data_IF_480207346963
#
_entry.id   IF_480207346963
#
_cell.length_a   1.000
_cell.length_b   1.000
_cell.length_c   1.000
_cell.angle_alpha   90.00
_cell.angle_beta   90.00
_cell.angle_gamma   90.00
#
_symmetry.space_group_name_H-M   'P 1'
#
loop_
_entity.id
_entity.type
_entity.pdbx_description
1 polymer ?
#
# COMPACT_ATOMS: atom_id res chain seq x y z
N UNK A 1 33.21 43.89 21.28
CA UNK A 1 32.18 45.13 21.56
C UNK A 1 30.73 45.53 20.55
N UNK A 2 29.99 45.62 20.84
CA UNK A 2 29.26 46.06 21.95
C UNK A 2 28.23 44.79 21.98
N UNK A 3 28.01 44.60 23.55
CA UNK A 3 26.47 44.41 24.43
C UNK A 3 25.30 44.95 24.72
N UNK A 4 24.60 44.56 24.90
CA UNK A 4 23.09 44.89 25.46
C UNK A 4 21.66 44.17 24.97
N UNK A 5 20.56 43.93 25.38
CA UNK A 5 20.30 44.03 27.22
C UNK A 5 18.78 43.13 26.92
N UNK A 6 18.81 42.65 27.86
CA UNK A 6 17.59 41.73 28.30
C UNK A 6 16.35 42.98 28.36
N UNK A 7 15.28 42.77 28.62
CA UNK A 7 14.07 43.19 29.15
C UNK A 7 12.94 42.63 29.40
N UNK A 8 12.74 41.74 31.00
CA UNK A 8 11.39 40.73 30.70
C UNK A 8 10.73 41.94 30.99
N UNK A 9 8.72 41.78 31.15
CA UNK A 9 8.23 42.26 31.49
C UNK A 9 6.81 41.37 31.91
N UNK A 10 6.50 40.62 33.21
CA UNK A 10 6.02 40.40 33.79
C UNK A 10 4.79 41.51 34.17
N UNK A 11 3.62 41.03 34.20
CA UNK A 11 2.36 41.72 35.22
C UNK A 11 1.29 40.79 35.31
N UNK A 12 1.14 40.60 36.58
CA UNK A 12 -0.67 40.05 36.84
C UNK A 12 -1.42 40.89 37.16
N UNK A 13 -2.63 40.86 37.43
CA UNK A 13 -4.06 41.24 38.14
C UNK A 13 -4.94 40.53 37.44
N UNK A 14 -5.80 39.54 38.07
CA UNK A 14 -6.45 40.13 39.33
C UNK A 14 -7.88 39.62 39.35
N UNK A 15 -8.43 38.33 40.70
CA UNK A 15 -9.60 38.06 40.43
C UNK A 15 -10.85 38.99 40.90
N UNK A 16 -12.32 38.62 40.13
CA UNK A 16 -13.07 39.11 40.78
C UNK A 16 -14.11 38.17 40.46
N UNK A 17 -15.05 37.87 41.25
CA UNK A 17 -15.75 36.70 42.05
C UNK A 17 -16.92 37.45 41.73
N UNK A 18 -17.87 37.16 41.15
CA UNK A 18 -19.55 37.16 41.29
C UNK A 18 -20.33 36.60 41.06
N UNK A 19 -20.93 35.44 42.02
CA UNK A 19 -21.91 34.66 42.00
C UNK A 19 -23.31 35.19 41.31
N UNK A 20 -24.04 34.54 40.02
CA UNK A 20 -25.34 34.57 40.35
C UNK A 20 -25.82 33.25 39.90
N UNK A 21 -26.70 32.09 40.66
CA UNK A 21 -27.67 31.45 41.07
C UNK A 21 -28.63 32.09 39.73
N UNK A 22 -28.76 31.30 38.87
CA UNK A 22 -29.95 30.84 37.87
C UNK A 22 -30.22 29.83 37.16
N UNK A 23 -30.44 28.66 37.62
CA UNK A 23 -31.10 27.28 37.18
C UNK A 23 -31.78 27.37 36.01
N UNK A 24 -31.02 27.32 34.82
CA UNK A 24 -32.09 26.65 33.55
C UNK A 24 -31.69 25.74 33.28
N UNK A 25 -32.84 24.33 33.29
CA UNK A 25 -32.62 22.90 32.96
C UNK A 25 -32.33 23.20 30.81
N UNK A 26 -31.01 23.21 30.65
CA UNK A 26 -30.83 23.19 29.56
C UNK A 26 -31.54 21.32 28.73
N UNK A 27 -32.09 21.68 27.93
CA UNK A 27 -32.69 20.17 27.51
C UNK A 27 -31.15 19.14 27.30
N UNK A 28 -31.69 17.83 27.33
CA UNK A 28 -30.88 17.00 27.11
C UNK A 28 -30.27 16.46 26.01
N UNK A 29 -28.98 16.27 25.89
CA UNK A 29 -28.37 16.60 24.46
C UNK A 29 -28.90 14.97 24.41
N UNK A 30 -28.84 14.54 23.19
CA UNK A 30 -29.26 12.98 22.35
C UNK A 30 -27.88 12.23 23.02
N UNK A 31 -27.94 11.55 23.17
CA UNK A 31 -27.03 10.44 23.95
C UNK A 31 -26.22 9.94 22.78
N UNK A 32 -24.99 10.00 23.07
CA UNK A 32 -24.08 10.04 21.79
C UNK A 32 -23.75 9.14 21.31
N UNK A 33 -23.87 8.71 19.94
CA UNK A 33 -23.46 7.51 18.96
C UNK A 33 -21.97 7.54 19.62
N UNK A 34 -21.96 6.13 20.19
CA UNK A 34 -20.93 5.65 20.36
C UNK A 34 -19.84 5.83 18.88
N UNK A 35 -18.65 6.43 19.06
CA UNK A 35 -17.51 6.66 18.58
C UNK A 35 -17.43 5.51 17.81
N UNK A 36 -17.01 5.08 16.52
CA UNK A 36 -16.47 3.92 15.63
C UNK A 36 -15.17 3.97 16.73
N UNK A 37 -14.75 2.73 16.43
CA UNK A 37 -13.24 2.37 17.36
C UNK A 37 -12.01 2.15 16.27
N UNK A 38 -11.26 2.77 16.46
CA UNK A 38 -10.23 3.41 15.79
C UNK A 38 -9.39 2.26 14.50
N UNK A 39 -9.46 0.82 15.52
CA UNK A 39 -9.04 -0.69 14.87
C UNK A 39 -10.45 -1.37 15.09
N UNK A 40 -10.42 -2.59 14.27
CA UNK A 40 -11.06 -3.37 13.98
C UNK A 40 -10.98 -4.35 15.38
N UNK A 41 -12.45 -4.89 15.53
CA UNK A 41 -12.33 -5.69 17.12
C UNK A 41 -11.80 -6.81 16.71
N UNK A 42 -11.18 -7.19 18.33
CA UNK A 42 -10.66 -8.52 18.19
C UNK A 42 -11.70 -10.02 17.55
N UNK A 43 -10.68 -10.41 17.13
CA UNK A 43 -11.63 -12.10 16.26
C UNK A 43 -12.09 -11.39 14.72
N UNK A 44 -12.07 -10.26 14.15
CA UNK A 44 -12.35 -9.83 13.01
C UNK A 44 -11.51 -10.12 11.55
N UNK A 45 -10.47 -10.56 11.96
CA UNK A 45 -9.49 -10.89 11.01
C UNK A 45 -9.89 -12.83 11.23
N UNK A 46 -10.39 -12.98 11.55
CA UNK A 46 -10.67 -14.45 12.13
C UNK A 46 -11.63 -15.07 10.38
N UNK A 47 -10.77 -15.78 9.73
CA UNK A 47 -11.22 -16.39 8.06
C UNK A 47 -12.40 -17.97 9.05
N UNK A 48 -13.47 -17.90 8.39
CA UNK A 48 -14.58 -19.37 8.38
C UNK A 48 -12.98 -20.55 8.22
N UNK A 49 -13.28 -21.49 8.57
CA UNK A 49 -12.87 -23.05 8.30
C UNK A 49 -13.45 -23.63 8.25
N UNK A 50 -13.84 -24.80 7.30
CA UNK A 50 -13.71 -23.84 5.79
C UNK A 50 -14.16 -22.66 4.75
N UNK A 51 -13.45 -22.12 4.35
CA UNK A 51 -14.03 -20.86 3.92
C UNK A 51 -15.18 -21.14 2.84
N UNK A 52 -16.52 -20.48 3.24
CA UNK A 52 -17.34 -20.58 2.30
C UNK A 52 -17.05 -19.91 0.98
N UNK A 53 -17.28 -20.65 -0.52
CA UNK A 53 -17.04 -20.26 -1.59
C UNK A 53 -17.62 -19.00 -2.22
N UNK A 54 -16.50 -17.94 -2.68
CA UNK A 54 -16.99 -16.49 -2.77
C UNK A 54 -16.08 -15.79 -4.46
N UNK A 55 -17.01 -15.22 -5.03
CA UNK A 55 -16.98 -14.48 -6.74
C UNK A 55 -15.66 -13.81 -5.77
N UNK A 56 -14.52 -13.20 -6.08
CA UNK A 56 -13.23 -12.08 -6.28
C UNK A 56 -14.12 -10.95 -5.57
N UNK A 57 -13.85 -10.25 -4.75
CA UNK A 57 -14.42 -9.38 -4.25
C UNK A 57 -15.58 -9.26 -3.52
N UNK A 58 -15.93 -10.13 -3.45
CA UNK A 58 -17.08 -10.39 -2.17
C UNK A 58 -16.68 -9.88 -1.31
N UNK A 59 -17.61 -9.09 -0.28
CA UNK A 59 -17.56 -9.21 1.24
C UNK A 59 -17.46 -10.73 1.98
N UNK A 60 -16.90 -10.97 3.26
CA UNK A 60 -17.47 -11.80 4.07
C UNK A 60 -17.46 -10.97 5.57
N UNK A 61 -16.96 -10.00 5.84
CA UNK A 61 -17.11 -9.40 6.66
C UNK A 61 -16.65 -8.00 6.45
N UNK A 62 -17.47 -7.02 7.43
CA UNK A 62 -17.15 -5.91 7.45
C UNK A 62 -17.57 -5.06 8.98
N UNK A 63 -16.87 -4.02 9.57
CA UNK A 63 -16.61 -3.18 10.56
C UNK A 63 -16.69 -2.03 10.32
N UNK A 64 -17.56 -0.96 10.57
CA UNK A 64 -16.80 0.59 10.66
C UNK A 64 -15.95 0.78 11.82
N UNK A 65 -14.97 1.69 11.51
CA UNK A 65 -13.73 1.95 12.17
C UNK A 65 -13.63 3.92 12.13
N UNK A 66 -12.87 3.82 12.65
CA UNK A 66 -12.53 5.45 12.77
C UNK A 66 -12.32 5.90 11.54
N UNK A 67 -12.89 6.85 10.60
CA UNK A 67 -12.04 7.82 9.73
C UNK A 67 -11.14 8.77 9.67
N UNK A 68 -10.97 9.06 8.77
CA UNK A 68 -9.26 10.29 8.48
C UNK A 68 -10.43 11.43 8.47
N UNK A 69 -10.40 12.34 9.61
CA UNK A 69 -11.49 13.69 9.24
C UNK A 69 -13.03 13.43 9.77
N UNK A 70 -13.56 13.87 8.77
CA UNK A 70 -15.52 13.27 8.65
C UNK A 70 -15.54 12.13 7.68
N UNK A 71 -14.51 11.64 7.24
CA UNK A 71 -14.69 10.36 6.61
C UNK A 71 -15.57 9.23 7.34
N UNK A 72 -15.80 8.07 6.18
CA UNK A 72 -16.43 7.12 6.56
C UNK A 72 -15.29 5.91 6.44
N UNK A 73 -15.13 5.16 7.71
CA UNK A 73 -14.44 4.11 7.15
C UNK A 73 -14.59 2.97 7.84
N UNK A 74 -13.99 1.67 6.99
CA UNK A 74 -14.56 0.23 7.12
C UNK A 74 -13.16 -0.45 6.91
N UNK A 75 -12.78 -1.03 7.80
CA UNK A 75 -12.36 -2.14 7.84
C UNK A 75 -13.09 -3.47 7.28
N UNK A 76 -12.24 -4.03 6.04
CA UNK A 76 -13.21 -5.83 5.31
C UNK A 76 -12.80 -6.86 5.18
N UNK A 77 -13.29 -7.59 5.25
CA UNK A 77 -12.82 -8.98 4.96
C UNK A 77 -13.76 -9.45 3.71
N UNK A 78 -12.35 -9.93 2.79
CA UNK A 78 -13.03 -10.15 1.11
C UNK A 78 -12.48 -10.88 0.50
N UNK A 79 -13.04 -12.14 -0.45
CA UNK A 79 -12.14 -12.88 -1.29
C UNK A 79 -11.70 -12.49 -2.21
N UNK A 80 -10.44 -13.23 -2.54
CA UNK A 80 -9.74 -13.12 -3.39
C UNK A 80 -9.14 -14.12 -3.81
N UNK A 81 -8.15 -14.25 -4.93
CA UNK A 81 -7.86 -15.64 -5.80
C UNK A 81 -6.03 -15.31 -5.48
N UNK A 82 -5.61 -16.55 -5.02
CA UNK A 82 -4.05 -16.95 -4.83
C UNK A 82 -3.80 -16.83 -6.54
N UNK A 83 -1.99 -17.03 -6.22
CA UNK A 83 -1.56 -17.07 -7.87
C UNK A 83 -1.91 -18.65 -8.82
N UNK A 84 -2.44 -19.30 -7.57
CA UNK A 84 -2.78 -20.24 -7.96
C UNK A 84 -4.46 -20.69 -8.21
N UNK A 85 -5.12 -19.54 -8.31
CA UNK A 85 -6.00 -19.21 -8.64
C UNK A 85 -7.46 -19.54 -7.14
N UNK A 86 -6.77 -20.46 -6.18
CA UNK A 86 -7.87 -20.47 -5.01
C UNK A 86 -8.62 -19.51 -4.41
N UNK A 87 -9.46 -19.42 -4.08
CA UNK A 87 -10.13 -18.90 -3.08
C UNK A 87 -9.26 -18.56 -1.55
N UNK A 88 -9.21 -16.89 -1.65
CA UNK A 88 -8.48 -16.74 0.03
C UNK A 88 -9.46 -15.84 0.55
N UNK A 89 -9.02 -15.44 1.65
CA UNK A 89 -9.69 -14.29 2.40
C UNK A 89 -8.62 -13.07 2.35
N UNK A 90 -9.05 -12.29 2.33
CA UNK A 90 -7.92 -10.82 2.44
C UNK A 90 -8.24 -9.74 3.08
N UNK A 91 -7.69 -9.21 4.13
CA UNK A 91 -8.29 -8.15 4.65
C UNK A 91 -7.62 -6.82 3.89
N UNK A 92 -8.20 -5.36 4.42
CA UNK A 92 -8.14 -4.50 3.80
C UNK A 92 -9.02 -3.20 4.69
N UNK A 93 -9.09 -2.08 4.37
CA UNK A 93 -9.59 -0.50 4.30
C UNK A 93 -10.23 -0.33 3.67
N UNK A 94 -11.42 0.15 3.55
CA UNK A 94 -12.29 0.92 2.89
C UNK A 94 -12.63 2.39 3.41
N UNK A 95 -12.13 3.49 2.67
CA UNK A 95 -12.63 4.84 3.26
C UNK A 95 -13.31 5.64 1.85
N UNK A 96 -14.50 6.57 2.88
CA UNK A 96 -15.17 7.37 1.60
C UNK A 96 -15.14 8.51 2.35
N UNK A 97 -15.66 9.65 1.46
CA UNK A 97 -16.32 10.94 1.71
C UNK A 97 -17.44 10.98 2.62
N UNK A 98 -17.75 12.05 3.26
CA UNK A 98 -18.96 11.93 4.19
C UNK A 98 -20.47 12.05 3.21
N UNK A 99 -21.58 11.96 3.27
CA UNK A 99 -22.67 12.46 2.24
C UNK A 99 -22.71 10.84 1.32
N UNK A 100 -23.82 11.56 0.81
CA UNK A 100 -24.29 10.27 -0.12
C UNK A 100 -23.16 10.73 -1.59
N UNK A 101 -23.35 9.14 -2.03
CA UNK A 101 -22.32 9.15 -3.43
C UNK A 101 -23.28 9.95 -4.94
N UNK A 102 -22.53 10.74 -5.56
CA UNK A 102 -23.25 11.05 -6.95
C UNK A 102 -23.50 10.08 -7.49
N UNK A 103 -24.96 9.89 -8.18
CA UNK A 103 -25.42 8.85 -9.15
C UNK A 103 -24.47 8.01 -9.90
N UNK A 104 -23.63 8.34 -10.18
CA UNK A 104 -22.66 7.72 -10.94
C UNK A 104 -21.81 7.19 -9.96
N UNK A 105 -21.84 7.08 -9.00
CA UNK A 105 -20.94 6.51 -7.74
C UNK A 105 -19.23 7.41 -8.06
N UNK A 106 -18.87 6.84 -6.70
CA UNK A 106 -17.63 8.24 -6.46
C UNK A 106 -16.54 6.73 -7.05
N UNK A 107 -15.14 7.54 -8.11
CA UNK A 107 -14.07 7.25 -8.41
C UNK A 107 -13.40 6.41 -7.10
N UNK A 108 -12.44 5.42 -7.41
CA UNK A 108 -11.99 5.00 -6.68
C UNK A 108 -10.38 4.78 -6.50
N UNK A 109 -9.59 5.62 -5.77
CA UNK A 109 -8.02 4.91 -5.34
C UNK A 109 -8.17 3.84 -4.73
N UNK A 110 -7.28 2.96 -5.85
CA UNK A 110 -6.68 1.73 -4.40
C UNK A 110 -5.37 1.79 -4.13
N UNK A 111 -5.17 1.70 -3.10
CA UNK A 111 -3.92 1.49 -2.32
C UNK A 111 -2.89 0.71 -2.51
N UNK A 112 -1.93 0.50 -2.75
CA UNK A 112 -1.00 -0.74 -2.67
C UNK A 112 0.34 -0.13 -1.35
N UNK A 113 0.07 -0.78 -0.49
CA UNK A 113 1.38 -0.58 0.77
C UNK A 113 2.51 -0.87 0.20
N UNK A 114 3.68 -0.24 0.74
CA UNK A 114 5.14 -1.15 0.62
C UNK A 114 5.43 -2.42 1.65
N UNK A 115 6.36 -2.84 1.48
CA UNK A 115 6.75 -4.06 2.50
C UNK A 115 6.45 -3.60 3.80
N UNK A 116 5.37 -3.99 5.04
CA UNK A 116 5.58 -4.13 6.13
C UNK A 116 6.01 -4.96 7.30
N UNK A 117 6.65 -6.49 6.35
CA UNK A 117 6.94 -7.63 7.08
C UNK A 117 5.78 -8.40 6.96
N UNK A 118 6.36 -10.04 7.32
CA UNK A 118 5.43 -10.92 7.02
C UNK A 118 4.07 -11.55 7.95
N UNK A 119 4.14 -11.08 9.51
CA UNK A 119 3.55 -11.12 10.65
C UNK A 119 2.11 -10.33 10.44
N UNK A 120 0.90 -11.27 10.91
CA UNK A 120 -0.24 -10.75 10.46
C UNK A 120 -0.51 -9.15 11.36
N UNK A 121 -0.19 -9.14 12.38
CA UNK A 121 0.30 -8.12 13.26
C UNK A 121 0.60 -6.84 12.20
N UNK A 122 1.24 -7.22 11.33
CA UNK A 122 1.76 -6.02 10.69
C UNK A 122 0.73 -5.61 9.42
N UNK A 123 0.00 -6.04 9.30
CA UNK A 123 -0.76 -5.42 8.18
C UNK A 123 -1.90 -4.21 8.56
N UNK A 124 -1.56 -3.38 7.75
CA UNK A 124 -1.84 -2.11 7.84
C UNK A 124 -2.97 -1.77 8.46
N UNK A 125 -4.43 -2.36 7.92
CA UNK A 125 -5.77 -2.40 8.70
C UNK A 125 -5.96 -2.59 9.82
N UNK A 126 -4.59 -3.57 10.71
CA UNK A 126 -4.52 -3.76 12.40
C UNK A 126 -3.93 -2.26 12.61
N UNK A 127 -3.80 -1.59 12.20
CA UNK A 127 -3.49 -0.59 12.70
C UNK A 127 -4.69 0.91 12.64
N UNK A 128 -5.74 0.60 11.71
CA UNK A 128 -6.69 1.61 11.56
C UNK A 128 -6.52 2.03 10.02
N UNK A 129 -7.01 3.04 10.12
CA UNK A 129 -7.18 3.56 8.27
C UNK A 129 -5.96 4.31 7.86
N UNK A 130 -5.78 3.67 6.70
CA UNK A 130 -4.23 3.33 5.84
C UNK A 130 -3.98 4.81 5.93
N UNK A 131 -2.80 5.44 6.49
CA UNK A 131 -2.23 6.84 5.97
C UNK A 131 -1.90 7.79 7.45
N UNK A 132 -1.24 8.16 7.68
CA UNK A 132 -1.45 8.99 8.85
C UNK A 132 -2.32 10.45 8.36
N UNK A 133 -2.54 11.02 9.56
CA UNK A 133 -3.32 12.25 9.10
C UNK A 133 -2.92 13.37 8.53
N UNK A 134 -2.82 13.77 7.61
CA UNK A 134 -2.52 14.54 6.64
C UNK A 134 -1.57 14.24 5.72
N UNK A 135 -1.75 12.60 5.53
CA UNK A 135 -1.23 12.00 4.46
C UNK A 135 -2.03 12.56 3.10
N UNK A 136 -1.02 12.28 1.81
CA UNK A 136 -1.84 12.87 0.67
C UNK A 136 -3.30 11.76 0.24
N UNK A 137 -3.29 10.44 0.78
CA UNK A 137 -4.53 9.85 0.63
C UNK A 137 -5.54 10.37 1.07
N UNK A 138 -5.43 11.10 2.31
CA UNK A 138 -6.80 12.00 2.72
C UNK A 138 -6.89 13.17 1.83
N UNK A 139 -5.71 13.64 1.43
CA UNK A 139 -6.10 14.72 0.29
C UNK A 139 -7.07 14.08 -0.72
N UNK A 140 -7.34 12.76 -1.01
CA UNK A 140 -8.01 12.43 -2.56
C UNK A 140 -9.30 12.01 -1.68
N UNK A 141 -9.69 11.63 -0.56
CA UNK A 141 -11.26 11.41 0.09
C UNK A 141 -11.85 12.64 0.23
N UNK A 142 -11.00 14.12 0.52
CA UNK A 142 -11.42 15.33 0.33
C UNK A 142 -11.52 16.03 -1.14
N UNK A 143 -10.96 15.06 -1.97
CA UNK A 143 -11.81 15.56 -3.94
C UNK A 143 -12.63 14.47 -4.00
N UNK A 144 -13.43 13.96 -3.11
CA UNK A 144 -14.64 13.51 -3.50
C UNK A 144 -14.74 11.56 -4.19
N UNK A 145 -12.93 10.98 -3.97
CA UNK A 145 -12.54 9.98 -4.06
C UNK A 145 -12.73 8.56 -2.80
N UNK A 146 -13.17 7.01 -3.16
CA UNK A 146 -12.83 6.30 -2.51
C UNK A 146 -11.84 5.47 -2.27
N UNK A 147 -11.34 5.94 -1.32
CA UNK A 147 -9.63 4.79 -1.21
C UNK A 147 -10.17 3.44 -0.72
N UNK A 148 -9.37 2.56 -1.26
CA UNK A 148 -9.87 1.21 -0.98
C UNK A 148 -8.13 0.37 -1.02
N UNK A 149 -7.71 0.00 0.38
CA UNK A 149 -6.44 -0.76 0.65
C UNK A 149 -6.55 -1.84 0.99
N UNK A 150 -5.86 -2.72 -0.23
CA UNK A 150 -5.74 -4.43 0.58
C UNK A 150 -4.44 -4.38 1.74
N UNK A 151 -4.13 -5.59 2.42
CA UNK A 151 -3.38 -5.66 2.99
C UNK A 151 -2.52 -7.19 2.45
N UNK A 152 -3.14 -6.99 1.12
CA UNK A 152 -2.64 -8.36 0.51
C UNK A 152 -2.64 -9.94 0.81
N UNK A 153 -2.79 -10.90 0.40
CA UNK A 153 -2.91 -12.34 0.96
C UNK A 153 -1.61 -12.70 2.27
N UNK A 154 -2.67 -13.13 3.40
CA UNK A 154 -1.49 -13.86 4.18
C UNK A 154 -1.07 -13.19 4.76
N UNK A 155 -1.50 -11.80 4.73
CA UNK A 155 -1.16 -10.62 6.07
C UNK A 155 -2.14 -10.04 6.48
N UNK A 156 -2.84 -10.34 7.69
CA UNK A 156 -3.95 -9.62 8.51
C UNK A 156 -4.42 -11.09 8.51
N UNK A 157 -4.17 -11.93 7.95
CA UNK A 157 -5.52 -13.33 7.53
C UNK A 157 -4.53 -14.22 7.77
N UNK A 158 -5.15 -15.88 7.71
CA UNK A 158 -4.43 -17.13 8.19
C UNK A 158 -3.60 -17.50 7.07
N UNK A 159 -2.36 -17.61 7.26
CA UNK A 159 -1.62 -18.45 6.15
C UNK A 159 -0.55 -17.73 5.94
N UNK A 160 0.48 -17.83 4.88
CA UNK A 160 1.76 -17.64 5.13
C UNK A 160 1.89 -15.95 4.19
N UNK A 161 2.49 -15.08 4.51
CA UNK A 161 1.62 -13.47 3.19
C UNK A 161 2.92 -13.62 1.92
N UNK A 162 2.26 -13.12 1.32
CA UNK A 162 2.55 -13.43 -0.32
C UNK A 162 3.30 -12.31 -0.63
N UNK A 163 3.97 -11.61 -0.32
CA UNK A 163 4.56 -10.30 -0.22
C UNK A 163 5.44 -10.34 -1.92
N UNK A 164 5.62 -10.04 -2.82
CA UNK A 164 6.29 -9.89 -3.85
C UNK A 164 5.87 -10.63 -4.94
N UNK A 165 4.51 -11.35 -4.23
CA UNK A 165 4.15 -12.18 -5.59
C UNK A 165 3.39 -12.23 -6.62
N UNK A 166 3.35 -11.54 -7.95
CA UNK A 166 3.08 -10.68 -8.38
C UNK A 166 1.48 -10.84 -9.26
N UNK A 167 0.89 -12.52 -9.09
CA UNK A 167 -0.10 -12.72 -9.46
C UNK A 167 -1.42 -12.40 -8.05
N UNK A 168 -0.25 -12.72 -6.91
CA UNK A 168 -1.56 -13.16 -6.02
C UNK A 168 -1.53 -11.37 -5.39
N UNK A 169 -0.45 -10.55 -5.75
CA UNK A 169 -0.95 -9.00 -5.16
C UNK A 169 -1.24 -8.19 -6.03
N UNK A 170 -1.25 -8.35 -7.37
CA UNK A 170 -2.47 -7.68 -8.69
C UNK A 170 -3.57 -8.35 -8.33
N UNK A 171 -3.90 -9.45 -7.67
CA UNK A 171 -5.38 -9.93 -7.92
C UNK A 171 -5.99 -9.42 -6.59
N UNK A 172 -5.20 -9.38 -5.61
CA UNK A 172 -5.39 -8.91 -4.21
C UNK A 172 -6.39 -7.17 -4.41
N UNK A 173 -5.09 -6.09 -5.21
CA UNK A 173 -5.52 -4.67 -5.89
C UNK A 173 -6.54 -4.81 -6.55
N UNK A 174 -7.05 -5.52 -6.90
CA UNK A 174 -8.08 -5.65 -8.32
C UNK A 174 -9.40 -5.62 -7.29
N UNK A 175 -9.32 -6.91 -6.28
CA UNK A 175 -10.93 -7.26 -5.80
C UNK A 175 -10.61 -6.45 -4.48
N UNK A 176 -10.03 -5.54 -3.87
CA UNK A 176 -10.18 -4.58 -2.99
C UNK A 176 -10.98 -3.32 -3.67
N UNK A 177 -10.70 -2.87 -4.86
CA UNK A 177 -11.67 -2.59 -5.92
C UNK A 177 -13.21 -3.08 -5.95
N UNK A 178 -12.93 -4.63 -6.43
CA UNK A 178 -14.40 -4.71 -6.37
C UNK A 178 -15.36 -5.18 -4.90
N UNK A 179 -14.57 -5.20 -4.02
CA UNK A 179 -14.96 -4.55 -2.64
C UNK A 179 -15.72 -3.42 -2.16
N UNK A 180 -15.10 -2.42 -2.31
CA UNK A 180 -15.41 -1.13 -2.17
C UNK A 180 -16.70 -0.96 -2.94
N UNK A 181 -17.02 -1.12 -4.35
CA UNK A 181 -17.83 -1.31 -5.22
C UNK A 181 -18.99 -1.72 -4.59
N UNK A 182 -18.55 -3.59 -3.86
CA UNK A 182 -19.93 -4.04 -3.23
C UNK A 182 -20.16 -3.34 -1.70
N UNK A 183 -19.75 -2.47 -1.51
CA UNK A 183 -20.13 -1.67 -0.19
C UNK A 183 -21.06 -0.35 -0.11
N UNK A 184 -22.23 -0.46 -0.24
CA UNK A 184 -23.25 0.22 -0.66
C UNK A 184 -22.82 1.82 -0.08
N UNK A 185 -22.39 1.20 1.50
CA UNK A 185 -22.14 2.60 2.30
C UNK A 185 -20.98 3.77 1.47
N UNK A 186 -19.97 3.20 1.20
CA UNK A 186 -19.10 3.79 0.22
C UNK A 186 -19.58 4.62 -0.98
N UNK A 187 -20.50 3.79 -1.58
CA UNK A 187 -21.17 4.62 -2.68
C UNK A 187 -19.93 4.52 -3.99
N UNK A 188 -18.83 3.47 -3.83
CA UNK A 188 -18.07 3.14 -5.25
C UNK A 188 -18.14 2.97 -6.26
N UNK A 189 -17.63 3.63 -7.43
CA UNK A 189 -18.27 3.11 -9.01
C UNK A 189 -17.14 2.42 -8.80
N UNK A 190 -16.85 1.80 -10.48
CA UNK A 190 -16.08 1.05 -11.06
C UNK A 190 -15.04 1.75 -11.95
N UNK A 191 -14.89 3.20 -12.13
CA UNK A 191 -14.23 4.18 -12.17
C UNK A 191 -12.80 3.77 -11.09
N UNK A 192 -11.30 3.50 -11.79
CA UNK A 192 -10.44 2.96 -10.40
C UNK A 192 -9.25 4.01 -11.12
N UNK A 193 -8.61 4.31 -10.06
CA UNK A 193 -6.58 5.04 -10.19
C UNK A 193 -6.36 3.73 -9.53
N UNK A 194 -5.05 3.26 -10.00
CA UNK A 194 -4.15 1.98 -9.13
C UNK A 194 -3.29 2.94 -8.49
N UNK A 195 -2.82 2.73 -7.11
CA UNK A 195 -1.72 3.57 -6.35
C UNK A 195 -1.06 2.88 -5.74
N UNK A 196 0.62 2.91 -5.35
CA UNK A 196 1.19 2.06 -4.78
C UNK A 196 2.65 2.37 -4.64
N UNK A 197 3.06 2.37 -3.61
CA UNK A 197 4.58 2.44 -2.98
C UNK A 197 5.50 1.10 -3.07
N UNK A 198 6.76 1.26 -3.63
CA UNK A 198 7.76 0.14 -3.26
C UNK A 198 7.04 -1.32 -3.92
N UNK A 199 6.73 -2.27 -2.43
CA UNK A 199 5.69 -3.28 -3.19
C UNK A 199 3.95 -2.52 -3.58
N UNK A 200 4.28 -2.08 -3.21
CA UNK A 200 2.57 -1.54 -3.43
C UNK A 200 2.39 -1.24 -4.77
N UNK A 201 3.59 -0.42 -5.31
CA UNK A 201 4.15 -0.20 -6.39
C UNK A 201 4.25 -1.26 -7.35
N UNK A 202 5.07 -2.21 -7.03
CA UNK A 202 4.91 -3.90 -7.69
C UNK A 202 3.41 -4.41 -7.98
N UNK A 203 2.65 -4.22 -6.75
CA UNK A 203 1.10 -5.01 -6.60
C UNK A 203 0.18 -4.10 -8.32
N UNK A 204 0.54 -2.81 -8.01
CA UNK A 204 -0.28 -1.94 -9.14
C UNK A 204 -0.01 -2.19 -10.11
N UNK A 205 1.67 -2.56 -10.52
CA UNK A 205 1.59 -2.45 -11.89
C UNK A 205 1.06 -4.03 -12.48
N UNK A 206 1.23 -5.34 -11.73
CA UNK A 206 0.48 -6.58 -11.73
C UNK A 206 -0.78 -6.33 -11.96
N UNK A 207 -1.58 -5.12 -11.03
CA UNK A 207 -3.16 -5.56 -10.91
C UNK A 207 -3.35 -4.67 -12.76
N UNK A 208 -2.47 -4.01 -12.67
CA UNK A 208 -2.76 -3.09 -14.34
C UNK A 208 -2.63 -4.08 -15.89
N UNK A 209 -1.55 -5.08 -15.57
CA UNK A 209 -1.49 -6.10 -16.24
C UNK A 209 -2.64 -7.17 -16.37
N UNK A 210 -3.51 -7.06 -15.45
CA UNK A 210 -4.38 -8.95 -15.35
C UNK A 210 -5.80 -7.63 -15.54
N UNK A 211 -5.81 -6.52 -15.15
CA UNK A 211 -7.52 -5.99 -15.02
C UNK A 211 -8.08 -6.45 -16.28
N UNK A 212 -7.13 -6.14 -17.95
CA UNK A 212 -8.28 -6.67 -18.76
C UNK A 212 -8.67 -7.99 -18.66
N UNK A 213 -8.11 -9.07 -17.82
CA UNK A 213 -8.09 -10.33 -18.28
C UNK A 213 -9.34 -10.81 -16.81
N UNK A 214 -8.81 -10.73 -15.74
CA UNK A 214 -9.19 -10.32 -14.51
C UNK A 214 -10.51 -9.55 -13.76
N UNK A 215 -10.76 -8.47 -14.28
CA UNK A 215 -11.65 -7.69 -13.59
C UNK A 215 -11.77 -6.63 -14.68
N UNK A 216 -12.64 -7.56 -15.66
CA UNK A 216 -12.89 -6.28 -16.84
C UNK A 216 -14.04 -5.24 -16.91
N UNK A 217 -14.31 -5.41 -15.98
CA UNK A 217 -15.62 -4.39 -15.27
C UNK A 217 -15.08 -3.20 -14.62
N UNK A 218 -14.25 -3.31 -14.11
CA UNK A 218 -12.74 -2.16 -13.27
C UNK A 218 -12.76 -1.28 -14.72
N UNK A 219 -13.32 -0.07 -15.18
CA UNK A 219 -11.97 0.92 -15.81
C UNK A 219 -11.00 1.37 -15.02
N UNK A 220 -9.56 0.70 -15.23
CA UNK A 220 -8.36 1.60 -14.89
C UNK A 220 -8.38 2.38 -15.65
N UNK A 221 -8.33 3.90 -15.12
CA UNK A 221 -8.27 5.53 -15.71
C UNK A 221 -6.16 5.53 -15.51
N UNK A 222 -5.66 5.02 -14.62
CA UNK A 222 -3.84 5.13 -14.34
C UNK A 222 -3.85 3.96 -13.65
N UNK A 223 -2.41 4.06 -13.39
CA UNK A 223 -1.36 3.58 -12.22
C UNK A 223 -0.44 4.62 -11.59
N UNK A 224 -0.23 4.78 -10.76
CA UNK A 224 1.02 5.92 -10.41
C UNK A 224 1.72 4.65 -9.41
N UNK A 225 2.99 5.23 -9.48
CA UNK A 225 3.85 3.81 -8.59
C UNK A 225 4.84 4.73 -7.97
N UNK A 226 5.19 4.86 -6.64
CA UNK A 226 6.65 5.31 -6.17
C UNK A 226 7.18 4.41 -5.80
N UNK A 227 8.73 4.60 -6.29
CA UNK A 227 9.91 3.71 -6.15
C UNK A 227 9.32 1.98 -6.58
N UNK A 228 8.69 1.62 -7.50
CA UNK A 228 8.20 0.60 -7.23
C UNK A 228 8.88 -0.50 -7.28
N UNK A 229 9.10 -1.72 -6.57
CA UNK A 229 10.11 -2.89 -6.12
C UNK A 229 10.04 -4.21 -7.20
N UNK A 230 10.10 -3.33 -8.62
CA UNK A 230 9.63 -4.07 -9.87
C UNK A 230 10.65 -4.47 -10.66
N UNK A 231 11.43 -4.40 -10.22
CA UNK A 231 12.86 -4.99 -11.01
C UNK A 231 13.98 -5.67 -9.98
N UNK A 232 13.66 -6.72 -9.58
CA UNK A 232 14.19 -7.43 -8.28
C UNK A 232 15.30 -8.33 -8.58
N UNK A 233 15.72 -8.59 -9.69
CA UNK A 233 16.87 -9.03 -10.05
C UNK A 233 18.23 -7.89 -10.30
N UNK A 234 17.29 -6.73 -11.11
CA UNK A 234 18.29 -5.75 -10.77
C UNK A 234 18.86 -5.26 -9.60
N UNK A 235 17.79 -4.86 -9.19
CA UNK A 235 17.81 -4.09 -7.64
C UNK A 235 18.90 -5.20 -6.73
N UNK A 236 19.25 -6.41 -6.49
CA UNK A 236 19.53 -7.47 -6.39
C UNK A 236 20.76 -7.47 -6.90
N UNK A 237 21.26 -7.03 -7.74
CA UNK A 237 22.34 -7.19 -8.77
C UNK A 237 23.21 -6.00 -8.31
N UNK A 238 22.87 -4.69 -8.08
CA UNK A 238 23.10 -3.54 -7.58
C UNK A 238 23.48 -3.69 -5.96
N UNK A 239 22.46 -4.39 -5.60
CA UNK A 239 22.81 -4.07 -3.78
C UNK A 239 23.85 -4.42 -3.42
N UNK A 240 24.70 -5.64 -3.93
CA UNK A 240 25.89 -6.04 -3.36
C UNK A 240 26.72 -4.49 -2.64
N UNK A 241 26.26 -3.57 -2.97
CA UNK A 241 27.39 -2.01 -2.92
C UNK A 241 26.25 -1.70 -1.78
N UNK A 242 25.66 -2.01 -0.78
CA UNK A 242 24.54 -0.98 0.01
C UNK A 242 23.81 -2.20 0.88
N UNK A 243 24.32 -3.39 1.87
CA UNK A 243 24.03 -4.52 2.31
C UNK A 243 22.63 -4.40 3.08
N UNK A 244 22.24 -3.02 3.99
CA UNK A 244 21.11 -3.08 5.03
C UNK A 244 20.22 -3.44 4.43
N UNK A 245 19.74 -2.60 3.59
CA UNK A 245 17.67 -2.05 3.40
C UNK A 245 17.60 -3.16 2.47
N UNK A 246 18.69 -3.91 1.86
CA UNK A 246 18.45 -5.43 0.53
C UNK A 246 18.12 -6.23 1.53
N UNK A 247 18.83 -6.74 1.97
CA UNK A 247 19.62 -7.82 3.00
C UNK A 247 17.76 -8.59 3.39
N UNK A 248 17.35 -7.28 4.03
CA UNK A 248 16.02 -7.40 4.84
C UNK A 248 14.52 -7.31 3.88
N UNK A 249 14.83 -6.67 2.59
CA UNK A 249 13.98 -7.45 1.47
C UNK A 249 14.55 -8.28 1.10
N UNK A 250 15.80 -9.26 0.77
CA UNK A 250 16.01 -10.50 0.11
C UNK A 250 15.58 -11.40 0.97
N UNK A 251 15.42 -11.14 2.68
CA UNK A 251 15.06 -11.92 3.27
C UNK A 251 13.42 -12.10 3.31
N UNK A 252 12.93 -11.03 3.21
CA UNK A 252 11.23 -11.40 2.95
C UNK A 252 11.01 -12.01 1.58
N UNK A 253 11.58 -12.02 0.56
CA UNK A 253 11.52 -12.64 -0.14
C UNK A 253 11.61 -14.28 -0.43
N UNK A 254 12.49 -14.26 0.35
CA UNK A 254 12.91 -15.84 1.08
C UNK A 254 12.12 -16.54 1.19
N UNK A 255 11.50 -15.75 2.35
CA UNK A 255 10.82 -16.65 3.55
C UNK A 255 9.30 -16.57 2.56
N UNK A 256 9.05 -15.32 1.67
CA UNK A 256 7.86 -15.53 1.47
C UNK A 256 7.34 -16.36 -0.05
N UNK A 257 8.74 -16.55 -0.57
CA UNK A 257 8.54 -17.25 -1.66
C UNK A 257 8.86 -18.61 -1.37
N UNK A 258 9.93 -19.03 -0.40
CA UNK A 258 10.19 -20.31 -0.31
C UNK A 258 8.88 -21.48 0.29
N UNK A 259 7.81 -20.42 1.01
CA UNK A 259 6.66 -20.75 1.52
C UNK A 259 5.94 -21.05 0.10
N UNK A 260 5.52 -19.79 -0.35
CA UNK A 260 4.94 -20.20 -1.68
C UNK A 260 5.16 -20.95 -2.65
N UNK A 261 6.50 -20.93 -2.98
CA UNK A 261 6.85 -22.61 -4.28
C UNK A 261 7.10 -23.44 -3.96
N UNK A 262 7.18 -23.71 -2.24
CA UNK A 262 8.11 -24.80 -1.82
C UNK A 262 9.41 -24.75 -2.21
N UNK A 263 10.09 -23.68 -2.34
CA UNK A 263 11.87 -23.77 -2.42
C UNK A 263 12.38 -23.78 -1.05
N UNK A 264 13.20 -24.71 -0.90
CA UNK A 264 14.13 -24.89 0.25
C UNK A 264 15.32 -23.67 0.06
N UNK A 265 15.16 -22.99 1.39
CA UNK A 265 15.80 -21.95 1.51
C UNK A 265 17.30 -22.19 1.45
N UNK A 266 18.24 -22.78 0.29
CA UNK A 266 19.36 -23.06 0.56
C UNK A 266 20.50 -21.99 0.25
N UNK A 267 20.05 -20.85 -0.37
CA UNK A 267 20.71 -19.71 -0.74
C UNK A 267 20.43 -18.66 0.52
N UNK A 268 20.38 -19.14 1.71
CA UNK A 268 20.47 -18.79 3.22
C UNK A 268 22.25 -18.87 3.58
N UNK A 269 22.78 -18.20 4.10
CA UNK A 269 23.89 -18.86 5.12
C UNK A 269 23.39 -19.15 6.24
N UNK A 270 23.49 -20.33 7.32
CA UNK A 270 23.26 -20.63 8.38
C UNK A 270 22.99 -19.57 9.57
N UNK A 271 23.63 -18.29 9.52
CA UNK A 271 22.32 -17.33 10.27
C UNK A 271 21.16 -16.60 9.90
N UNK A 272 20.89 -17.02 8.27
CA UNK A 272 20.20 -16.59 7.66
C UNK A 272 18.82 -17.86 7.92
N UNK A 273 19.33 -18.77 7.54
CA UNK A 273 18.02 -20.35 8.43
C UNK A 273 18.06 -19.79 9.34
N UNK A 274 18.66 -19.52 10.79
CA UNK A 274 18.19 -19.37 11.97
C UNK A 274 17.32 -17.97 12.08
N UNK A 275 17.36 -17.09 11.08
CA UNK A 275 16.47 -16.45 11.53
C UNK A 275 15.20 -16.44 10.34
N UNK A 276 14.84 -17.42 9.94
CA UNK A 276 13.77 -17.33 9.08
C UNK A 276 12.32 -17.08 9.72
N UNK A 277 11.88 -18.05 11.00
CA UNK A 277 11.25 -17.67 11.89
C UNK A 277 10.98 -16.24 12.55
N UNK A 278 12.12 -15.68 12.64
CA UNK A 278 11.88 -14.23 13.23
C UNK A 278 11.45 -13.54 11.99
N UNK A 279 11.91 -13.73 10.28
CA UNK A 279 11.82 -12.75 9.74
C UNK A 279 10.07 -12.84 8.91
N UNK A 280 9.81 -14.21 9.54
CA UNK A 280 8.22 -14.37 9.59
C UNK A 280 7.79 -13.92 10.74
N UNK A 281 7.70 -13.62 11.58
CA UNK A 281 7.21 -13.24 12.79
C UNK A 281 7.31 -12.05 13.70
N UNK A 282 8.13 -11.13 12.50
CA UNK A 282 8.59 -9.59 12.37
C UNK A 282 8.06 -8.66 12.10
N UNK A 283 7.55 -7.53 12.00
CA UNK A 283 7.49 -6.68 11.01
C UNK A 283 8.80 -5.64 10.45
N UNK A 284 8.61 -5.38 9.01
CA UNK A 284 9.98 -5.00 8.81
C UNK A 284 10.69 -3.88 9.20
N UNK A 285 10.66 -3.04 10.38
CA UNK A 285 10.83 -1.60 11.13
C UNK A 285 11.77 -2.32 12.30
N UNK A 286 11.00 -3.50 13.18
CA UNK A 286 11.57 -4.35 13.94
C UNK A 286 12.84 -4.88 13.58
N UNK A 287 12.94 -5.50 11.81
CA UNK A 287 14.21 -5.93 10.91
C UNK A 287 15.39 -5.37 10.81
N UNK A 288 14.65 -3.76 10.41
CA UNK A 288 15.78 -2.96 9.68
C UNK A 288 16.79 -2.44 10.62
N UNK A 289 15.98 -2.74 12.66
CA UNK A 289 17.21 -1.91 13.38
C UNK A 289 17.80 -2.97 13.86
N UNK A 290 17.73 -4.06 13.41
CA UNK A 290 18.97 -5.25 13.63
C UNK A 290 20.26 -4.94 12.87
N UNK A 291 21.45 -4.81 13.18
CA UNK A 291 22.40 -4.65 12.40
C UNK A 291 22.82 -5.91 11.12
N UNK A 292 22.05 -6.38 10.74
CA UNK A 292 22.21 -8.04 10.99
C UNK A 292 23.39 -8.41 9.80
N UNK A 293 24.15 -9.43 10.42
CA UNK A 293 24.94 -10.16 9.52
C UNK A 293 24.53 -10.68 8.07
N UNK A 294 24.99 -10.76 6.82
CA UNK A 294 24.51 -10.88 5.97
C UNK A 294 24.10 -11.97 6.07
N UNK A 295 22.60 -12.95 5.79
CA UNK A 295 21.50 -13.58 6.12
C UNK A 295 21.58 -14.31 4.61
N UNK A 296 21.61 -13.30 3.48
CA UNK A 296 21.31 -14.09 2.53
C UNK A 296 22.49 -13.60 1.39
N UNK A 297 22.85 -14.38 0.54
CA UNK A 297 23.74 -13.35 -0.34
C UNK A 297 23.39 -13.43 -1.44
N UNK A 298 22.94 -11.68 -2.03
CA UNK A 298 22.12 -11.48 -3.45
C UNK A 298 22.76 -11.70 -4.50
N UNK A 299 23.97 -12.73 -4.52
CA UNK A 299 24.42 -13.05 -5.91
C UNK A 299 23.44 -14.59 -5.86
N UNK A 300 23.41 -15.49 -4.64
CA UNK A 300 22.90 -16.69 -5.01
C UNK A 300 21.31 -16.74 -5.71
N UNK A 301 20.75 -15.48 -5.08
CA UNK A 301 19.11 -15.39 -6.03
C UNK A 301 19.30 -15.61 -7.15
N UNK A 302 20.24 -14.95 -7.11
CA UNK A 302 20.35 -14.41 -9.12
C UNK A 302 21.37 -15.69 -9.66
N UNK A 303 21.67 -16.63 -9.21
CA UNK A 303 22.17 -18.01 -9.88
C UNK A 303 21.97 -19.27 -9.63
N UNK A 304 21.38 -19.03 -8.07
CA UNK A 304 20.62 -20.71 -7.82
C UNK A 304 19.56 -21.03 -8.75
N UNK A 305 19.36 -22.19 -9.15
CA UNK A 305 17.94 -22.44 -9.40
C UNK A 305 17.24 -22.53 -8.17
N UNK A 306 15.61 -22.31 -8.08
CA UNK A 306 15.28 -22.08 -9.55
C UNK A 306 14.86 -20.28 -9.00
N UNK A 307 15.44 -19.01 -8.04
CA UNK A 307 15.65 -18.60 -8.01
C UNK A 307 14.71 -17.00 -9.34
N UNK A 308 16.37 -17.54 -9.78
CA UNK A 308 16.19 -16.66 -11.01
C UNK A 308 14.95 -16.55 -11.90
N UNK A 309 14.27 -17.73 -12.20
CA UNK A 309 13.15 -17.99 -12.77
C UNK A 309 11.68 -17.30 -12.14
N UNK A 310 12.29 -17.42 -10.29
CA UNK A 310 10.83 -16.79 -9.78
C UNK A 310 11.56 -15.22 -9.92
N UNK A 311 12.48 -14.72 -9.82
CA UNK A 311 12.72 -13.43 -9.92
C UNK A 311 11.81 -12.75 -11.38
N UNK A 312 11.95 -13.47 -12.40
CA UNK A 312 11.51 -13.22 -13.77
C UNK A 312 10.25 -13.26 -13.48
N UNK A 313 9.13 -14.51 -13.63
CA UNK A 313 7.98 -14.54 -12.64
C UNK A 313 7.19 -13.20 -12.25
N UNK A 314 7.70 -13.14 -11.43
CA UNK A 314 7.23 -11.90 -10.51
C UNK A 314 7.88 -10.20 -10.74
N UNK A 315 8.17 -10.24 -11.65
CA UNK A 315 8.71 -9.24 -12.47
C UNK A 315 7.54 -8.31 -13.23
N UNK A 316 6.83 -7.11 -13.22
CA UNK A 316 5.82 -7.05 -14.05
C UNK A 316 6.46 -6.38 -15.38
N UNK A 317 5.47 -6.15 -16.62
CA UNK A 317 6.22 -5.10 -17.53
C UNK A 317 6.17 -6.61 -18.58
N UNK A 318 4.99 -7.93 -18.56
CA UNK A 318 5.19 -8.47 -19.39
C UNK A 318 3.63 -8.41 -20.75
N UNK A 319 3.30 -7.55 -20.53
CA UNK A 319 1.78 -7.43 -21.66
C UNK A 319 1.45 -5.58 -21.02
N UNK A 320 1.14 -4.80 -22.06
CA UNK A 320 0.39 -3.57 -22.01
C UNK A 320 -0.43 -3.53 -21.08
N UNK A 321 -0.50 -2.55 -20.04
CA UNK A 321 -1.53 -2.03 -18.98
C UNK A 321 -2.62 -1.30 -19.98
N UNK A 322 -4.16 -1.39 -19.49
CA UNK A 322 -5.33 -0.69 -20.09
C UNK A 322 -4.94 0.82 -20.13
N UNK A 323 -3.90 1.35 -19.30
CA UNK A 323 -4.07 3.09 -18.34
C UNK A 323 -2.58 3.37 -18.82
N UNK A 324 -2.26 4.70 -18.85
CA UNK A 324 -1.36 5.12 -18.92
C UNK A 324 -0.39 4.80 -16.87
N UNK A 325 0.85 4.88 -17.27
CA UNK A 325 1.31 4.68 -15.63
C UNK A 325 2.45 6.15 -15.30
N UNK A 326 2.05 6.52 -14.36
CA UNK A 326 3.27 7.31 -13.75
C UNK A 326 4.25 6.29 -13.09
N UNK A 327 5.35 6.54 -13.00
CA UNK A 327 6.32 6.34 -11.96
C UNK A 327 7.12 7.39 -11.53
N UNK A 328 7.00 7.69 -10.34
CA UNK A 328 7.74 8.83 -9.71
C UNK A 328 8.94 8.06 -8.66
N UNK A 329 10.03 8.69 -8.76
CA UNK A 329 11.26 8.26 -8.31
C UNK A 329 12.16 9.10 -7.96
N UNK A 330 12.87 9.15 -6.14
CA UNK A 330 13.85 9.92 -5.75
C UNK A 330 15.31 9.66 -6.00
N UNK A 331 15.86 10.63 -6.44
CA UNK A 331 17.45 10.44 -6.97
C UNK A 331 18.34 9.44 -6.16
N UNK A 332 17.99 9.57 -4.54
CA UNK A 332 18.33 9.30 -3.31
C UNK A 332 18.16 7.87 -2.84
N UNK A 333 17.08 7.39 -3.91
CA UNK A 333 16.42 6.12 -3.24
C UNK A 333 17.65 4.81 -3.10
N UNK A 334 18.07 4.58 -2.03
CA UNK A 334 19.06 2.92 -2.01
C UNK A 334 18.18 1.77 -1.79
N UNK A 335 16.96 1.56 -1.47
CA UNK A 335 16.31 0.60 -1.59
C UNK A 335 16.30 -0.04 -3.12
N UNK A 336 15.12 0.98 -3.60
CA UNK A 336 14.91 0.91 -5.21
C UNK A 336 15.94 1.92 -6.23
N UNK A 337 17.07 1.36 -6.26
CA UNK A 337 17.77 2.42 -7.53
C UNK A 337 17.34 2.76 -8.78
N UNK A 338 17.22 4.33 -8.62
CA UNK A 338 17.26 4.69 -9.97
C UNK A 338 17.45 4.00 -11.11
N UNK A 339 18.42 3.26 -11.31
CA UNK A 339 18.87 2.63 -12.32
C UNK A 339 17.88 1.41 -12.96
N UNK A 340 17.30 0.60 -11.87
CA UNK A 340 16.37 -0.54 -11.82
C UNK A 340 14.81 0.43 -12.37
N UNK A 341 14.68 1.24 -11.85
CA UNK A 341 13.85 2.19 -12.65
C UNK A 341 13.60 2.76 -13.94
N UNK A 342 15.14 2.76 -14.11
CA UNK A 342 14.91 3.12 -15.79
C UNK A 342 14.60 1.51 -16.81
N UNK A 343 15.29 0.67 -15.72
CA UNK A 343 14.63 -0.21 -16.81
C UNK A 343 13.47 -0.90 -16.81
N UNK A 344 12.93 -0.56 -15.65
CA UNK A 344 11.58 -0.43 -15.85
C UNK A 344 11.01 -0.01 -16.70
N UNK A 345 10.77 1.29 -17.12
CA UNK A 345 10.30 1.94 -17.78
C UNK A 345 10.58 1.67 -19.06
N UNK A 346 11.81 1.57 -19.15
CA UNK A 346 11.89 1.28 -20.84
C UNK A 346 11.16 -0.57 -20.96
N UNK A 347 10.89 -1.64 -20.38
CA UNK A 347 10.30 -2.40 -20.10
C UNK A 347 9.02 -2.43 -20.42
N UNK A 348 8.40 -1.59 -19.76
CA UNK A 348 6.75 -0.80 -19.69
C UNK A 348 6.89 -0.54 -21.58
N UNK A 349 7.59 0.68 -21.50
CA UNK A 349 7.58 1.21 -22.82
C UNK A 349 7.74 0.01 -23.86
N UNK A 350 8.48 -0.84 -24.07
CA UNK A 350 8.72 -1.92 -25.39
C UNK A 350 7.05 -2.57 -24.78
N UNK A 351 6.87 -2.59 -24.00
CA UNK A 351 5.36 -3.63 -24.05
C UNK A 351 4.25 -2.71 -24.84
N UNK A 352 4.23 -1.62 -24.85
CA UNK A 352 3.20 -0.35 -25.70
C UNK A 352 2.68 0.04 -24.58
N UNK A 353 3.06 0.61 -23.46
CA UNK A 353 2.75 1.62 -22.40
C UNK A 353 3.01 2.93 -22.19
N UNK A 354 2.20 3.54 -22.05
CA UNK A 354 2.03 5.24 -21.91
C UNK A 354 2.80 5.24 -20.66
N UNK A 355 3.91 5.66 -20.59
CA UNK A 355 5.13 6.02 -19.30
C UNK A 355 5.37 6.98 -19.05
N UNK A 356 4.87 7.97 -17.79
CA UNK A 356 5.56 9.06 -17.47
C UNK A 356 6.20 8.61 -15.97
N UNK A 357 8.27 9.01 -15.97
CA UNK A 357 8.46 9.42 -15.59
C UNK A 357 9.29 10.46 -14.50
N UNK A 358 9.19 10.59 -13.30
CA UNK A 358 8.93 11.83 -13.05
C UNK A 358 10.88 11.93 -11.65
N UNK A 359 11.63 12.13 -12.04
CA UNK A 359 12.20 12.29 -10.84
C UNK A 359 12.44 13.24 -9.70
N UNK A 360 12.52 13.04 -8.50
CA UNK A 360 12.63 14.06 -7.26
C UNK A 360 14.06 13.97 -6.97
N UNK A 361 14.74 14.94 -6.98
CA UNK A 361 15.72 15.44 -6.53
C UNK A 361 16.18 15.05 -4.76
N UNK A 362 16.72 14.64 -4.52
CA UNK A 362 17.62 14.01 -2.94
C UNK A 362 15.97 13.60 -1.89
N UNK A 363 15.02 12.64 -2.65
CA UNK A 363 13.93 12.23 -2.34
C UNK A 363 14.96 10.51 -2.13
N UNK A 364 15.04 9.99 -0.80
CA UNK A 364 15.31 9.04 -0.79
C UNK A 364 14.03 8.19 -0.59
N UNK A 365 13.86 6.35 -0.47
CA UNK A 365 12.49 5.35 -0.43
C UNK A 365 11.32 5.77 0.08
N UNK A 366 11.58 6.30 1.43
CA UNK A 366 10.66 6.01 2.43
C UNK A 366 10.00 7.58 2.22
N UNK A 367 10.66 8.61 1.64
CA UNK A 367 10.31 9.82 1.68
C UNK A 367 9.28 10.22 0.37
N UNK A 368 9.62 9.79 -0.75
CA UNK A 368 8.71 9.54 -2.15
C UNK A 368 7.73 10.01 -2.11
N UNK A 369 7.05 8.65 -1.54
CA UNK A 369 5.31 9.26 -1.33
C UNK A 369 4.64 10.31 -0.94
N UNK A 370 5.61 10.85 -0.31
CA UNK A 370 4.78 12.31 0.45
C UNK A 370 5.56 13.43 -0.26
N UNK A 371 6.48 13.32 -0.86
CA UNK A 371 7.71 14.59 -1.90
C UNK A 371 6.57 14.55 -3.12
N UNK A 372 6.12 13.33 -3.87
CA UNK A 372 6.05 13.29 -4.86
C UNK A 372 3.65 13.81 -4.91
N UNK A 373 3.61 13.63 -3.29
CA UNK A 373 1.73 14.08 -3.43
C UNK A 373 1.34 15.17 -3.88
N UNK A 374 1.59 16.03 -4.17
CA UNK A 374 0.89 16.72 -4.93
C UNK A 374 0.81 16.63 -6.42
N UNK A 375 1.94 15.88 -6.69
CA UNK A 375 1.88 15.62 -8.52
C UNK A 375 1.22 13.79 -8.50
N UNK A 376 1.16 13.22 -7.63
CA UNK A 376 0.01 12.39 -7.76
C UNK A 376 -0.95 12.38 -7.76
N UNK A 377 -1.40 13.61 -6.96
CA UNK A 377 -2.96 14.31 -6.94
C UNK A 377 -3.05 14.89 -8.12
N UNK A 378 -2.42 15.54 -8.47
CA UNK A 378 -2.66 16.54 -9.30
C UNK A 378 -3.04 15.25 -10.60
N UNK A 379 -1.83 13.92 -11.29
CA UNK A 379 -1.89 13.44 -11.97
C UNK A 379 -3.22 12.47 -12.10
N UNK A 380 -3.57 11.72 -10.90
CA UNK A 380 -5.24 11.28 -10.57
C UNK A 380 -5.97 12.21 -11.30
N UNK A 381 -5.90 13.52 -10.86
CA UNK A 381 -7.14 14.31 -11.05
C UNK A 381 -7.84 14.59 -12.99
N UNK A 382 -5.76 14.63 -13.37
CA UNK A 382 -5.91 14.58 -14.95
C UNK A 382 -6.65 13.33 -15.73
N UNK A 383 -6.67 12.23 -15.19
CA UNK A 383 -6.72 10.56 -15.05
C UNK A 383 -8.36 10.50 -15.39
N UNK A 384 -8.99 11.20 -13.99
CA UNK A 384 -10.46 10.90 -13.75
C UNK A 384 -11.44 12.19 -15.09
N UNK A 385 -10.45 13.55 -14.83
CA UNK A 385 -11.03 13.90 -16.16
C UNK A 385 -10.55 13.98 -17.72
N UNK A 386 -10.31 12.23 -18.08
CA UNK A 386 -9.69 11.97 -19.57
C UNK A 386 -8.76 12.73 -19.91
N UNK A 387 -7.71 13.50 -19.10
CA UNK A 387 -7.13 14.25 -20.42
C UNK A 387 -5.41 13.44 -20.46
N UNK A 388 -4.88 13.34 -21.29
CA UNK A 388 -4.01 12.51 -21.95
C UNK A 388 -2.76 12.82 -21.20
N UNK A 389 -1.79 11.77 -20.85
CA UNK A 389 -0.94 11.96 -20.19
C UNK A 389 -0.14 11.79 -20.82
N UNK A 390 1.18 12.40 -20.28
CA UNK A 390 2.48 12.79 -20.83
C UNK A 390 3.53 10.89 -21.44
N UNK A 391 4.55 11.19 -21.93
CA UNK A 391 5.02 9.64 -22.21
C UNK A 391 6.67 9.99 -22.42
N UNK A 392 7.57 9.73 -21.50
CA UNK A 392 8.78 9.62 -21.24
C UNK A 392 9.20 8.58 -22.60
N UNK A 393 8.65 7.59 -22.95
CA UNK A 393 9.24 6.85 -23.99
C UNK A 393 9.63 7.05 -25.18
N UNK A 394 10.44 7.27 -25.09
CA UNK A 394 10.92 7.09 -26.84
C UNK A 394 10.27 6.32 -27.93
N UNK A 395 9.97 7.11 -29.22
CA UNK A 395 9.53 6.39 -30.44
C UNK A 395 10.71 5.39 -30.64
#
# INVERSE_FOLDING_TARGET
MVRGKLLALALLVGMLLAACSGGHASPGRPSGSASAPAVAPAGFYQVPDPLPPGPPGALIRVTPIAGLSDSRAWAILYHSRDFDGHDVAVSGVVVAPPGAAPPQGRPVLVWGHGSVGLADRCAPSHTGVVGAPGSWLGGLVLQDMVVAATDYQGLGTPGPARSLIGLSAGRAVLDVARAARGLDAAGASGRVVLAGHSEGGHAVLWAAELARSYAPELQVLGVAATAPGAELATTLRLARFRPAAITSGAMLIVAAWGDAYRVPPDVLTPAGRRALDRVRSTCLEELASDPATPVVRPGDLLTTRPWPALLARNTPGHAATPAPVLIAQGTDDEVVVPAAIRALVQRLCHAGDTVELRSYRGAGHFDIPEVASADMIGWTGDRLAGRPARSTCQP
#
